data_IF_217463862098
#
_entry.id   IF_217463862098
#
_cell.length_a   1.000
_cell.length_b   1.000
_cell.length_c   1.000
_cell.angle_alpha   90.00
_cell.angle_beta   90.00
_cell.angle_gamma   90.00
#
_symmetry.space_group_name_H-M   'P 1'
#
loop_
_entity.id
_entity.type
_entity.pdbx_description
1 polymer ?
#
# COMPACT_ATOMS: atom_id res chain seq x y z
N UNK A 1 -30.26 7.68 -29.01
CA UNK A 1 -29.97 6.55 -28.25
C UNK A 1 -28.25 6.42 -27.68
N UNK A 2 -27.96 7.08 -26.74
CA UNK A 2 -26.60 7.11 -26.44
C UNK A 2 -26.74 5.99 -25.12
N UNK A 3 -26.12 4.49 -25.69
CA UNK A 3 -25.41 3.93 -24.43
C UNK A 3 -24.58 3.31 -23.70
N UNK A 4 -24.61 3.97 -22.45
CA UNK A 4 -23.90 4.15 -21.13
C UNK A 4 -23.44 2.70 -21.37
N UNK A 5 -22.30 2.37 -21.58
CA UNK A 5 -21.52 1.43 -21.17
C UNK A 5 -20.74 1.61 -20.12
N UNK A 6 -22.06 1.24 -18.60
CA UNK A 6 -21.32 1.10 -17.68
C UNK A 6 -20.27 -0.07 -17.15
N UNK A 7 -18.65 -0.19 -17.39
CA UNK A 7 -17.89 -0.81 -17.15
C UNK A 7 -17.72 -1.34 -16.18
N UNK A 8 -18.09 -2.39 -15.37
CA UNK A 8 -17.94 -3.55 -14.38
C UNK A 8 -17.29 -2.64 -13.33
N UNK A 9 -17.70 -2.85 -11.96
CA UNK A 9 -16.98 -1.77 -11.54
C UNK A 9 -15.69 -1.91 -11.03
N UNK A 10 -15.34 -0.86 -10.53
CA UNK A 10 -14.02 -0.92 -10.18
C UNK A 10 -13.91 -1.20 -8.50
N UNK A 11 -13.13 -2.63 -7.94
CA UNK A 11 -13.60 -2.80 -6.25
C UNK A 11 -13.04 -1.93 -5.44
N UNK A 12 -14.23 -1.21 -5.07
CA UNK A 12 -14.31 -0.36 -4.03
C UNK A 12 -14.92 -0.82 -2.61
N UNK A 13 -14.08 -1.00 -1.82
CA UNK A 13 -14.44 -1.42 -0.37
C UNK A 13 -14.20 -0.04 0.13
N UNK A 14 -15.12 -0.19 1.71
CA UNK A 14 -15.70 0.78 2.47
C UNK A 14 -14.21 0.73 3.53
N UNK A 15 -13.32 1.79 3.72
CA UNK A 15 -12.43 1.06 4.89
C UNK A 15 -13.31 1.67 6.14
N UNK A 16 -12.51 0.76 7.87
CA UNK A 16 -13.50 1.10 8.44
C UNK A 16 -12.27 2.43 9.52
N UNK A 17 -13.10 3.28 10.45
CA UNK A 17 -12.23 3.92 11.16
C UNK A 17 -11.78 3.63 12.83
N UNK A 18 -10.88 3.71 12.84
CA UNK A 18 -10.25 3.43 14.64
C UNK A 18 -9.52 4.49 14.94
N UNK A 19 -10.54 5.09 16.01
CA UNK A 19 -9.58 6.68 16.34
C UNK A 19 -8.52 6.27 17.48
N UNK A 20 -8.37 5.43 17.89
CA UNK A 20 -7.19 4.80 18.46
C UNK A 20 -6.12 4.70 18.30
N UNK A 21 -6.12 3.64 16.90
CA UNK A 21 -4.81 3.85 15.66
C UNK A 21 -3.66 4.24 16.26
N UNK A 22 -3.48 5.29 16.65
CA UNK A 22 -2.41 6.30 16.89
C UNK A 22 -1.34 6.02 18.24
N UNK A 23 -2.27 4.74 19.33
CA UNK A 23 -1.95 4.02 20.38
C UNK A 23 -1.59 2.39 19.86
N UNK A 24 -1.60 2.13 19.13
CA UNK A 24 -1.32 0.68 18.86
C UNK A 24 0.11 0.95 19.16
N UNK A 25 0.56 -0.27 19.84
CA UNK A 25 2.10 -0.37 20.18
C UNK A 25 3.39 -0.78 18.57
N UNK A 26 2.62 -0.97 17.50
CA UNK A 26 3.23 -0.93 16.37
C UNK A 26 3.70 0.51 16.02
N UNK A 27 2.53 1.46 15.99
CA UNK A 27 2.75 2.19 15.28
C UNK A 27 3.25 3.50 16.32
N UNK A 28 3.22 3.26 17.29
CA UNK A 28 4.13 3.93 18.72
C UNK A 28 5.75 3.73 18.56
N UNK A 29 6.02 2.47 18.70
CA UNK A 29 7.12 1.79 17.73
C UNK A 29 7.78 2.59 16.56
N UNK A 30 7.11 2.82 15.60
CA UNK A 30 7.06 3.06 14.51
C UNK A 30 8.20 4.35 14.75
N UNK A 31 7.73 5.53 15.60
CA UNK A 31 8.17 6.58 15.91
C UNK A 31 9.58 6.88 17.07
N UNK A 32 9.93 5.38 17.20
CA UNK A 32 10.95 5.23 17.84
C UNK A 32 12.22 5.17 17.17
N UNK A 33 12.01 4.58 15.81
CA UNK A 33 13.39 4.44 14.59
C UNK A 33 12.81 5.21 13.80
N UNK A 34 14.53 6.06 13.39
CA UNK A 34 14.79 6.53 12.38
C UNK A 34 13.82 6.12 10.79
N UNK A 35 14.01 6.34 10.34
CA UNK A 35 13.14 6.22 9.10
C UNK A 35 14.15 5.35 8.14
N UNK A 36 13.77 4.60 7.07
CA UNK A 36 14.83 3.32 6.34
C UNK A 36 14.75 4.00 5.37
N UNK A 37 16.44 4.14 5.28
CA UNK A 37 17.49 4.64 3.71
C UNK A 37 17.19 3.35 3.29
N UNK A 38 16.93 3.23 2.31
CA UNK A 38 16.63 1.92 1.26
C UNK A 38 18.13 1.44 0.25
N UNK A 39 18.61 3.29 -0.17
CA UNK A 39 19.42 3.08 -1.27
C UNK A 39 20.62 4.70 -0.86
N UNK A 40 21.73 4.81 -1.25
CA UNK A 40 22.81 5.70 -0.89
C UNK A 40 22.12 7.30 -1.07
N UNK A 41 21.68 7.24 -2.58
CA UNK A 41 21.08 8.71 -3.24
C UNK A 41 19.69 8.81 -2.61
N UNK A 42 19.30 7.97 -2.02
CA UNK A 42 17.50 8.35 -1.20
C UNK A 42 17.67 9.89 -0.44
N UNK A 43 16.64 10.67 -1.01
CA UNK A 43 16.21 11.75 -0.08
C UNK A 43 15.16 10.65 1.24
N UNK A 44 15.72 11.26 2.37
CA UNK A 44 14.71 10.52 3.67
C UNK A 44 13.95 11.89 3.73
N UNK A 45 12.38 11.39 3.08
CA UNK A 45 11.17 12.24 3.47
C UNK A 45 10.78 12.62 4.94
N UNK A 46 10.85 11.44 5.79
CA UNK A 46 10.73 11.32 7.24
C UNK A 46 11.32 11.07 8.23
N UNK A 47 11.69 11.73 9.36
CA UNK A 47 12.39 11.40 10.60
C UNK A 47 12.20 9.89 10.47
N UNK A 48 11.37 9.79 10.99
CA UNK A 48 10.78 8.54 11.71
C UNK A 48 10.26 7.43 10.49
N UNK A 49 10.31 5.88 11.37
CA UNK A 49 9.79 5.07 10.50
C UNK A 49 8.35 5.14 9.83
N UNK A 50 8.19 5.05 8.72
CA UNK A 50 6.38 5.31 8.24
C UNK A 50 5.72 4.03 8.24
N UNK A 51 6.70 2.84 8.03
CA UNK A 51 5.67 1.79 8.09
C UNK A 51 6.52 0.61 8.57
N UNK A 52 5.52 -0.23 9.08
CA UNK A 52 5.78 -1.80 9.66
C UNK A 52 4.89 -3.26 8.59
N UNK A 53 5.23 -2.76 7.39
CA UNK A 53 4.98 -4.22 6.36
C UNK A 53 5.46 -5.35 6.05
N UNK A 54 4.65 -6.48 6.48
CA UNK A 54 5.38 -7.90 5.82
C UNK A 54 4.27 -8.29 4.51
N UNK A 55 5.23 -8.48 3.39
CA UNK A 55 4.22 -9.26 2.42
C UNK A 55 5.50 -10.31 2.49
N UNK A 56 4.06 -11.40 1.87
CA UNK A 56 5.16 -12.94 1.78
C UNK A 56 3.97 -13.13 0.20
N UNK A 57 4.90 -13.58 -1.09
CA UNK A 57 4.87 -13.94 -2.36
C UNK A 57 4.75 -15.65 -2.66
N UNK A 58 3.69 -16.28 -2.59
CA UNK A 58 3.98 -17.57 -2.70
C UNK A 58 3.52 -18.29 -4.25
N UNK A 59 4.06 -19.21 -4.80
CA UNK A 59 4.19 -19.87 -6.26
C UNK A 59 4.17 -20.77 -6.21
N UNK A 60 3.81 -21.80 -6.72
CA UNK A 60 4.39 -23.15 -7.51
C UNK A 60 5.48 -22.91 -8.74
N UNK A 61 6.72 -23.49 -8.56
CA UNK A 61 7.96 -23.77 -9.08
C UNK A 61 7.77 -24.94 -10.39
N UNK A 62 8.36 -24.76 -11.10
CA UNK A 62 8.55 -25.82 -12.45
C UNK A 62 8.55 -27.35 -11.74
N UNK A 63 8.77 -27.65 -10.49
CA UNK A 63 8.22 -28.82 -9.44
C UNK A 63 7.25 -28.95 -8.46
N UNK A 64 6.38 -28.05 -9.21
CA UNK A 64 4.95 -27.95 -8.04
C UNK A 64 5.39 -28.24 -6.58
N UNK A 65 6.65 -27.61 -6.42
CA UNK A 65 6.78 -26.97 -5.07
C UNK A 65 6.19 -25.76 -4.88
N UNK A 66 5.66 -25.35 -3.80
CA UNK A 66 5.13 -24.51 -3.00
C UNK A 66 6.58 -23.41 -2.44
N UNK A 67 6.98 -22.28 -3.35
CA UNK A 67 7.77 -21.22 -2.76
C UNK A 67 6.76 -20.24 -1.97
N UNK A 68 8.02 -19.94 -0.99
CA UNK A 68 7.53 -18.53 -0.32
C UNK A 68 8.54 -17.29 -0.07
N UNK A 69 8.55 -16.48 -0.63
CA UNK A 69 9.39 -15.46 -0.81
C UNK A 69 9.00 -13.89 0.30
N UNK A 70 9.54 -13.98 1.22
CA UNK A 70 9.09 -12.67 2.25
C UNK A 70 9.62 -11.97 1.57
N UNK A 71 8.93 -10.34 1.90
CA UNK A 71 9.77 -9.27 1.42
C UNK A 71 8.93 -8.02 2.63
N UNK A 72 9.76 -7.25 2.82
CA UNK A 72 9.89 -6.11 3.88
C UNK A 72 9.97 -4.56 3.54
N UNK A 73 10.46 -3.97 4.33
CA UNK A 73 11.23 -2.81 4.34
C UNK A 73 10.50 -1.32 3.55
N UNK A 74 9.14 -1.93 3.80
CA UNK A 74 8.20 -0.84 2.89
C UNK A 74 8.21 0.48 3.81
N UNK A 75 7.69 1.59 3.32
CA UNK A 75 7.73 2.81 3.52
C UNK A 75 6.07 3.42 3.19
N UNK A 76 5.88 4.27 4.21
CA UNK A 76 4.73 5.24 3.30
C UNK A 76 4.63 6.55 3.03
N UNK A 77 3.92 6.91 2.38
CA UNK A 77 3.71 7.90 2.01
C UNK A 77 2.67 8.30 1.30
N UNK A 78 1.87 9.52 1.66
CA UNK A 78 0.62 9.78 1.76
C UNK A 78 0.43 11.43 0.90
N UNK A 79 -0.47 11.64 -0.30
CA UNK A 79 -0.24 12.89 -1.07
C UNK A 79 -2.21 13.01 -0.90
N UNK A 80 -2.09 14.02 -0.65
CA UNK A 80 -3.85 14.30 -1.18
C UNK A 80 -3.89 15.15 -2.15
N UNK A 81 -4.61 14.57 -3.45
CA UNK A 81 -4.49 14.83 -4.83
C UNK A 81 -5.86 14.85 -5.13
N UNK A 82 -6.64 16.15 -6.03
CA UNK A 82 -7.98 16.56 -5.49
C UNK A 82 -9.08 16.21 -4.26
N UNK A 83 -9.52 15.31 -5.04
CA UNK A 83 -10.64 14.35 -4.36
C UNK A 83 -10.22 13.26 -3.88
N UNK A 84 -8.57 13.01 -3.88
CA UNK A 84 -8.28 11.20 -3.75
C UNK A 84 -7.05 11.70 -2.76
N UNK A 85 -7.35 10.82 -1.71
CA UNK A 85 -5.69 10.52 -0.49
C UNK A 85 -5.66 9.56 -1.13
N UNK A 86 -4.07 9.45 -1.83
CA UNK A 86 -3.18 8.28 -2.29
C UNK A 86 -1.97 8.37 -1.29
N UNK A 87 -2.12 6.78 -0.69
CA UNK A 87 -1.15 5.84 -0.13
C UNK A 87 -0.20 5.54 -0.61
N UNK A 88 0.89 5.87 -0.37
CA UNK A 88 1.73 4.87 -1.32
C UNK A 88 2.58 4.20 -0.48
N UNK A 89 2.22 2.72 -0.33
CA UNK A 89 2.73 1.82 0.56
C UNK A 89 4.07 0.94 -0.35
N UNK A 90 5.21 1.42 -0.31
CA UNK A 90 6.14 0.39 -1.21
C UNK A 90 7.46 0.46 -0.86
N UNK A 91 8.28 -0.32 -1.42
CA UNK A 91 9.96 -0.31 -0.76
C UNK A 91 11.10 0.26 -2.45
N UNK A 92 10.50 1.46 -3.09
CA UNK A 92 10.77 1.35 -4.27
C UNK A 92 12.38 2.18 -4.40
N UNK A 93 13.22 2.39 -5.38
CA UNK A 93 14.43 2.93 -5.12
C UNK A 93 14.32 4.36 -6.33
N UNK A 94 13.25 4.36 -7.18
CA UNK A 94 13.10 4.75 -8.35
C UNK A 94 13.83 4.23 -9.56
N UNK A 95 13.88 2.96 -9.21
CA UNK A 95 14.30 1.80 -10.52
C UNK A 95 13.61 0.48 -10.45
N UNK A 96 13.13 0.27 -9.42
CA UNK A 96 12.14 -1.16 -9.53
C UNK A 96 11.57 -1.15 -8.03
N UNK A 97 10.07 -1.60 -7.88
CA UNK A 97 9.24 -0.95 -6.47
C UNK A 97 8.55 -1.93 -6.51
N UNK A 98 8.38 -3.06 -5.21
CA UNK A 98 7.17 -3.35 -5.04
C UNK A 98 6.29 -3.13 -3.99
N UNK A 99 4.88 -2.96 -3.80
CA UNK A 99 4.09 -2.90 -2.66
C UNK A 99 2.53 -2.43 -3.21
N UNK A 100 1.73 -1.04 -2.82
CA UNK A 100 0.65 -0.90 -3.70
C UNK A 100 0.47 0.68 -3.20
N UNK A 101 -0.16 1.19 -4.23
CA UNK A 101 -1.24 2.69 -4.39
C UNK A 101 -2.64 2.30 -3.58
N UNK A 102 -3.10 2.67 -2.18
CA UNK A 102 -4.00 2.63 -1.96
C UNK A 102 -4.89 4.01 -2.15
N UNK A 103 -5.94 4.11 -2.76
CA UNK A 103 -6.77 5.38 -3.29
C UNK A 103 -8.10 5.24 -2.37
N UNK A 104 -8.13 6.40 -1.69
CA UNK A 104 -9.17 6.74 -0.96
C UNK A 104 -9.84 8.23 -1.24
N UNK A 105 -10.97 7.85 -1.88
CA UNK A 105 -12.15 8.44 -1.79
C UNK A 105 -13.60 8.57 -1.30
N UNK A 106 -13.40 9.31 -0.84
CA UNK A 106 -15.28 9.43 0.55
C UNK A 106 -14.58 8.44 1.57
N UNK A 107 -16.13 7.70 1.92
CA UNK A 107 -15.86 6.41 2.91
C UNK A 107 -15.28 4.91 2.43
N UNK A 108 -14.77 5.28 0.90
CA UNK A 108 -14.22 4.04 0.03
C UNK A 108 -12.93 4.10 -0.60
N UNK A 109 -12.22 2.96 -0.47
CA UNK A 109 -11.12 2.94 -1.19
C UNK A 109 -10.58 1.37 -2.71
N UNK A 110 -9.44 1.73 -2.85
CA UNK A 110 -9.39 0.62 -3.90
C UNK A 110 -7.22 0.33 -3.61
N UNK A 111 -7.20 -0.48 -3.59
CA UNK A 111 -5.88 -1.13 -3.95
C UNK A 111 -5.31 -1.16 -5.26
N UNK A 112 -4.13 -0.91 -5.69
CA UNK A 112 -3.61 -1.28 -6.83
C UNK A 112 -2.19 -1.89 -6.46
N UNK A 113 -2.12 -2.79 -7.52
CA UNK A 113 -0.46 -3.27 -6.88
C UNK A 113 0.59 -2.96 -7.94
N UNK A 114 1.75 -2.30 -7.60
CA UNK A 114 2.84 -2.11 -8.27
C UNK A 114 3.51 -3.44 -8.88
N UNK A 115 3.64 -2.93 -10.87
CA UNK A 115 3.92 -3.54 -11.41
C UNK A 115 5.85 -3.90 -10.95
N UNK A 116 6.50 -4.54 -10.26
CA UNK A 116 8.05 -4.65 -9.96
C UNK A 116 8.45 -4.38 -11.25
N UNK A 117 8.33 -4.97 -12.56
CA UNK A 117 8.93 -5.09 -13.58
C UNK A 117 8.49 -3.49 -14.44
N UNK A 118 8.08 -2.46 -13.98
CA UNK A 118 8.46 -1.18 -14.57
C UNK A 118 9.62 -0.64 -14.77
N UNK A 119 10.13 -0.45 -16.26
CA UNK A 119 11.40 0.38 -16.37
C UNK A 119 11.04 1.99 -16.28
N UNK A 120 11.75 2.53 -16.49
CA UNK A 120 12.21 4.28 -16.75
C UNK A 120 11.65 4.91 -15.68
N UNK A 121 11.41 5.29 -14.94
CA UNK A 121 11.11 5.80 -13.36
C UNK A 121 9.42 5.98 -14.09
N UNK A 122 8.89 5.15 -14.61
CA UNK A 122 7.18 4.79 -14.76
C UNK A 122 6.78 4.14 -13.61
N UNK A 123 5.64 4.65 -12.62
CA UNK A 123 4.63 3.63 -12.23
C UNK A 123 3.86 3.18 -13.08
N UNK A 124 3.62 1.54 -13.23
CA UNK A 124 3.11 0.93 -13.65
C UNK A 124 2.05 0.24 -12.50
N UNK A 125 1.27 -0.32 -12.68
CA UNK A 125 0.47 -1.16 -12.01
C UNK A 125 -0.11 -2.83 -12.61
N UNK A 126 0.03 -3.57 -11.94
CA UNK A 126 0.01 -5.12 -12.86
C UNK A 126 -1.60 -5.17 -12.31
N UNK A 127 -2.40 -6.08 -12.82
CA UNK A 127 -3.68 -6.39 -12.85
C UNK A 127 -3.74 -7.40 -11.75
N UNK A 128 -4.74 -7.38 -10.81
CA UNK A 128 -4.60 -8.75 -9.42
C UNK A 128 -6.22 -9.45 -9.48
N UNK A 129 -6.10 -10.14 -9.24
CA UNK A 129 -7.62 -10.63 -8.40
C UNK A 129 -7.51 -10.31 -6.83
N UNK A 130 -8.36 -9.79 -6.76
CA UNK A 130 -8.52 -9.73 -5.18
C UNK A 130 -9.06 -10.27 -4.30
N UNK A 131 -8.31 -11.12 -3.50
CA UNK A 131 -8.86 -12.32 -2.75
C UNK A 131 -9.47 -11.62 -1.23
N UNK A 132 -8.80 -10.50 -0.79
CA UNK A 132 -9.06 -9.99 0.29
C UNK A 132 -8.48 -8.27 0.25
N UNK A 133 -9.46 -7.67 0.79
CA UNK A 133 -8.83 -5.96 0.72
C UNK A 133 -9.36 -5.52 2.31
N UNK A 134 -8.87 -4.86 3.34
CA UNK A 134 -9.37 -4.03 4.76
C UNK A 134 -7.74 -3.23 4.76
N UNK A 135 -8.64 -1.77 5.41
CA UNK A 135 -8.01 -0.71 5.35
C UNK A 135 -8.74 0.02 6.49
N UNK A 136 -7.87 0.07 7.56
CA UNK A 136 -8.33 0.83 8.92
C UNK A 136 -7.46 1.86 8.80
N UNK A 137 -8.50 3.19 9.05
CA UNK A 137 -7.36 4.49 8.88
C UNK A 137 -8.04 5.31 10.29
N UNK A 138 -7.23 6.36 10.96
CA UNK A 138 -7.17 7.21 12.22
C UNK A 138 -8.27 7.69 12.25
N UNK A 139 -9.08 8.30 10.97
CA UNK A 139 -10.09 9.05 10.90
C UNK A 139 -10.46 9.06 9.46
N UNK A 140 -11.96 9.60 8.62
CA UNK A 140 -12.83 9.91 7.55
C UNK A 140 -12.07 10.70 6.76
N UNK A 141 -11.90 12.12 7.26
CA UNK A 141 -11.77 13.13 6.35
C UNK A 141 -10.25 13.20 6.86
N UNK A 142 -9.58 13.83 5.36
CA UNK A 142 -8.25 13.96 5.61
C UNK A 142 -8.02 15.30 4.62
N UNK A 143 -7.17 15.99 5.42
CA UNK A 143 -6.40 17.50 4.87
C UNK A 143 -4.98 17.38 4.66
N UNK A 144 -4.44 17.98 4.03
CA UNK A 144 -2.62 18.34 4.14
C UNK A 144 -2.07 18.84 5.07
N UNK A 145 -1.27 17.79 5.50
CA UNK A 145 -0.43 18.42 7.03
C UNK A 145 -1.38 17.32 7.68
N UNK A 146 -2.37 16.53 7.70
CA UNK A 146 -3.02 15.82 8.62
C UNK A 146 -2.05 14.63 8.68
N UNK A 147 -1.55 14.15 10.22
CA UNK A 147 -1.36 12.81 10.42
C UNK A 147 -2.59 11.56 10.49
N UNK A 148 -1.61 10.42 9.51
CA UNK A 148 -2.31 9.75 8.92
C UNK A 148 -1.94 8.19 9.64
N UNK A 149 -2.94 7.45 10.63
CA UNK A 149 -2.21 5.77 11.23
C UNK A 149 -3.04 5.36 10.15
N UNK A 150 -2.81 4.03 9.74
CA UNK A 150 -3.24 3.29 9.21
C UNK A 150 -3.02 1.79 9.56
N UNK A 151 -3.65 0.88 9.22
CA UNK A 151 -3.70 -0.70 8.85
C UNK A 151 -4.12 -1.36 7.71
N UNK A 152 -3.21 -2.34 6.78
CA UNK A 152 -3.71 -2.94 5.87
C UNK A 152 -3.38 -4.36 5.96
N UNK A 153 -4.62 -4.92 5.29
CA UNK A 153 -4.64 -6.58 5.47
C UNK A 153 -5.30 -7.00 4.09
N UNK A 154 -4.43 -7.00 2.97
CA UNK A 154 -4.68 -7.32 1.46
C UNK A 154 -4.14 -8.78 0.94
N UNK A 155 -4.91 -9.09 0.61
CA UNK A 155 -4.11 -10.54 -0.26
C UNK A 155 -5.04 -10.55 -1.40
N UNK A 156 -4.15 -10.89 -3.38
CA UNK A 156 -4.47 -11.38 -4.02
C UNK A 156 -3.67 -11.98 -4.70
N UNK A 157 -4.46 -12.31 -6.08
CA UNK A 157 -3.20 -13.14 -6.69
C UNK A 157 -2.78 -12.56 -8.36
N UNK A 158 -1.77 -12.53 -8.39
CA UNK A 158 -1.42 -11.97 -9.41
C UNK A 158 -0.79 -12.77 -10.53
N UNK A 159 -1.08 -12.87 -11.78
CA UNK A 159 -1.51 -13.24 -13.14
C UNK A 159 -1.74 -15.09 -12.54
N UNK A 160 -3.06 -15.24 -11.60
CA UNK A 160 -3.54 -16.30 -11.07
C UNK A 160 -2.25 -17.16 -10.63
N UNK A 161 -1.18 -17.05 -10.53
CA UNK A 161 0.15 -17.50 -10.60
C UNK A 161 1.08 -17.94 -9.35
N UNK A 162 0.85 -16.33 -8.79
CA UNK A 162 1.20 -16.02 -7.82
C UNK A 162 0.34 -14.96 -6.77
N UNK A 163 0.23 -15.47 -5.43
CA UNK A 163 -0.27 -15.20 -4.10
C UNK A 163 0.35 -14.49 -3.66
N UNK A 164 0.02 -13.34 -3.21
CA UNK A 164 0.65 -12.37 -2.36
C UNK A 164 -0.38 -11.89 -1.01
N UNK A 165 0.80 -12.03 -0.22
CA UNK A 165 -0.40 -11.72 1.17
C UNK A 165 0.36 -10.25 1.75
N UNK A 166 -0.03 -9.40 2.01
CA UNK A 166 0.22 -7.89 2.20
C UNK A 166 -0.07 -7.12 3.57
N UNK A 167 0.46 -7.22 4.48
CA UNK A 167 -0.12 -6.65 6.12
C UNK A 167 0.83 -5.91 6.71
N UNK A 168 0.30 -5.07 7.37
CA UNK A 168 1.16 -4.20 8.58
C UNK A 168 0.53 -2.66 8.82
N UNK A 169 1.24 -2.70 9.23
CA UNK A 169 0.94 -0.88 10.03
C UNK A 169 1.70 0.40 9.30
N UNK A 170 1.12 1.22 9.36
CA UNK A 170 1.98 2.73 8.58
C UNK A 170 1.84 4.19 9.91
N UNK A 171 2.30 4.84 9.35
CA UNK A 171 1.69 6.38 9.61
C UNK A 171 2.47 7.32 8.44
N UNK A 172 2.43 8.42 7.99
CA UNK A 172 3.16 9.46 7.96
C UNK A 172 2.08 10.74 8.06
N UNK A 173 3.11 12.09 7.34
CA UNK A 173 1.93 13.47 7.45
C UNK A 173 1.43 13.41 5.98
N UNK A 174 0.28 13.78 5.53
CA UNK A 174 -0.30 13.98 4.10
C UNK A 174 0.43 15.23 3.63
N UNK A 175 1.29 15.50 2.15
CA UNK A 175 1.74 16.16 1.67
C UNK A 175 0.71 16.93 0.96
#
# INVERSE_FOLDING_TARGET
MTTFSCRKEAYFDKFTVDKNLSSNDTIQLLSKYPELKLFNSEVIESPTRTAFIIQTASFSDANHARRIIPFDNYKCKAIYKNDTLEIWLNNNNGYFGNGVLVQVFGDHFRIKDINPKALNNEVKFIKTNILRQKLVLNQSHFQKNDSIYGFINYQCEIDSLVHKDFKGYFKTIIQ
#
